data_IF_556586213911
#
_entry.id   IF_556586213911
#
_cell.length_a   1.000
_cell.length_b   1.000
_cell.length_c   1.000
_cell.angle_alpha   90.00
_cell.angle_beta   90.00
_cell.angle_gamma   90.00
#
_symmetry.space_group_name_H-M   'P 1'
#
loop_
_entity.id
_entity.type
_entity.pdbx_description
1 polymer ?
#
# COMPACT_ATOMS: atom_id res chain seq x y z
N UNK A 1 39.66 12.10 7.23
CA UNK A 1 38.92 10.79 6.36
C UNK A 1 37.93 11.68 5.66
N UNK A 2 38.47 11.97 4.24
CA UNK A 2 37.34 12.32 3.57
C UNK A 2 36.28 12.13 2.56
N UNK A 3 35.06 12.32 3.15
CA UNK A 3 33.72 11.65 2.59
C UNK A 3 33.94 11.75 0.90
N UNK A 4 33.79 10.22 0.56
CA UNK A 4 33.85 10.16 -0.98
C UNK A 4 32.60 11.15 -1.11
N UNK A 5 32.14 11.38 -2.26
CA UNK A 5 30.95 12.20 -2.92
C UNK A 5 29.99 10.89 -3.35
N UNK A 6 28.70 10.81 -3.30
CA UNK A 6 27.74 9.75 -3.64
C UNK A 6 28.00 9.07 -5.28
N UNK A 7 28.09 8.61 -5.47
CA UNK A 7 28.04 8.36 -7.18
C UNK A 7 26.35 8.59 -8.08
N UNK A 8 26.72 8.70 -9.24
CA UNK A 8 25.48 8.79 -9.62
C UNK A 8 24.31 8.05 -10.02
N UNK A 9 24.42 6.78 -9.19
CA UNK A 9 23.07 5.79 -8.85
C UNK A 9 22.43 6.29 -7.34
N UNK A 10 22.86 7.19 -6.83
CA UNK A 10 21.98 7.90 -5.61
C UNK A 10 21.17 8.69 -5.92
N UNK A 11 20.34 9.10 -6.93
CA UNK A 11 18.84 9.58 -6.90
C UNK A 11 17.67 8.12 -7.01
N UNK A 12 18.08 7.73 -6.20
CA UNK A 12 16.55 6.32 -5.61
C UNK A 12 15.66 7.09 -6.10
N UNK A 13 14.72 5.94 -6.63
CA UNK A 13 13.45 6.28 -7.54
C UNK A 13 12.45 7.15 -6.35
N UNK A 14 12.02 8.18 -6.42
CA UNK A 14 11.29 8.97 -5.39
C UNK A 14 9.93 8.24 -4.47
N UNK A 15 9.83 8.73 -2.98
CA UNK A 15 8.93 8.16 -2.43
C UNK A 15 7.68 8.54 -3.24
N UNK A 16 7.33 9.59 -3.89
CA UNK A 16 6.08 9.41 -4.37
C UNK A 16 5.74 9.06 -5.43
N UNK A 17 6.96 8.31 -6.44
CA UNK A 17 6.59 7.42 -7.40
C UNK A 17 6.69 6.30 -7.30
N UNK A 18 7.41 5.70 -6.15
CA UNK A 18 7.34 4.72 -5.39
C UNK A 18 5.96 4.34 -4.66
N UNK A 19 5.00 5.16 -4.05
CA UNK A 19 3.77 5.51 -3.70
C UNK A 19 2.53 5.19 -4.63
N UNK A 20 3.33 5.56 -5.92
CA UNK A 20 2.19 5.30 -7.48
C UNK A 20 3.04 4.09 -8.06
N UNK A 21 3.74 3.34 -8.21
CA UNK A 21 3.93 2.38 -8.49
C UNK A 21 2.90 1.18 -8.39
N UNK A 22 2.40 1.08 -7.37
CA UNK A 22 1.10 -0.30 -7.25
C UNK A 22 0.39 0.08 -7.99
N UNK A 23 -0.39 1.12 -8.39
CA UNK A 23 -1.31 1.66 -8.99
C UNK A 23 -1.24 1.22 -10.28
N UNK A 24 0.06 1.58 -11.23
CA UNK A 24 0.47 1.49 -12.27
C UNK A 24 0.53 -0.32 -12.32
N UNK A 25 1.15 -0.94 -11.50
CA UNK A 25 1.12 -2.61 -11.40
C UNK A 25 -0.25 -3.13 -11.65
N UNK A 26 -1.29 -2.51 -10.39
CA UNK A 26 -2.24 -3.34 -10.86
C UNK A 26 -3.03 -2.80 -11.87
N UNK A 27 -2.98 -1.55 -12.78
CA UNK A 27 -3.46 -1.78 -14.13
C UNK A 27 -2.81 -2.54 -15.19
N UNK A 28 -1.76 -2.56 -15.32
CA UNK A 28 -1.10 -3.25 -16.12
C UNK A 28 -1.55 -5.35 -15.55
N UNK A 29 -1.28 -5.52 -14.58
CA UNK A 29 -2.37 -6.75 -14.08
C UNK A 29 -3.46 -7.20 -15.34
N UNK A 30 -4.53 -5.87 -14.73
CA UNK A 30 -5.87 -5.94 -15.37
C UNK A 30 -5.74 -6.22 -16.56
N UNK A 31 -4.42 -5.34 -17.35
CA UNK A 31 -4.43 -5.56 -18.77
C UNK A 31 -3.54 -6.85 -19.52
N UNK A 32 -3.03 -7.73 -18.64
CA UNK A 32 -2.41 -8.87 -19.00
C UNK A 32 -3.31 -9.94 -18.58
N UNK A 33 -4.23 -10.27 -17.71
CA UNK A 33 -5.16 -10.70 -17.04
C UNK A 33 -6.18 -10.75 -18.73
N UNK A 34 -5.94 -9.96 -19.95
CA UNK A 34 -7.07 -9.47 -20.85
C UNK A 34 -6.55 -9.70 -21.84
N UNK A 35 -5.00 -10.44 -21.97
CA UNK A 35 -4.05 -10.83 -23.04
C UNK A 35 -3.73 -9.58 -23.80
N UNK A 36 -3.68 -8.06 -22.91
CA UNK A 36 -3.34 -6.94 -23.88
C UNK A 36 -1.37 -7.23 -23.85
N UNK A 37 -0.88 -7.34 -25.16
CA UNK A 37 0.28 -7.19 -25.63
C UNK A 37 1.56 -6.03 -25.27
N UNK A 38 0.00 -5.15 -25.54
CA UNK A 38 1.07 -3.41 -25.42
C UNK A 38 -0.07 -2.47 -25.75
N UNK A 39 0.63 -1.16 -24.74
CA UNK A 39 -0.05 -0.35 -24.02
C UNK A 39 0.68 1.29 -24.03
N UNK A 40 -0.01 2.03 -25.17
CA UNK A 40 0.39 3.61 -24.94
C UNK A 40 0.65 4.25 -22.99
N UNK A 41 1.63 4.91 -23.08
CA UNK A 41 1.64 6.06 -22.25
C UNK A 41 0.24 6.64 -21.67
N UNK A 42 -0.49 6.76 -22.54
CA UNK A 42 -1.70 7.55 -22.20
C UNK A 42 -3.03 6.91 -21.89
N UNK A 43 -3.44 5.72 -22.83
CA UNK A 43 -4.06 4.56 -22.03
C UNK A 43 -3.50 4.09 -20.79
N UNK A 44 -2.26 3.63 -20.64
CA UNK A 44 -1.87 3.47 -19.40
C UNK A 44 -2.48 4.11 -18.10
N UNK A 45 -2.18 5.25 -18.27
CA UNK A 45 -2.03 6.76 -17.38
C UNK A 45 -3.59 6.92 -17.28
N UNK A 46 -5.22 6.58 -18.17
CA UNK A 46 -5.86 6.71 -17.92
C UNK A 46 -6.57 5.04 -16.93
N UNK A 47 -5.84 4.18 -17.18
CA UNK A 47 -6.33 3.21 -16.14
C UNK A 47 -5.76 3.14 -14.98
N UNK A 48 -4.93 4.20 -14.38
CA UNK A 48 -4.56 4.21 -13.77
C UNK A 48 -4.45 5.08 -12.90
N UNK A 49 -5.85 5.73 -13.82
CA UNK A 49 -6.11 7.51 -13.15
C UNK A 49 -5.24 8.41 -13.06
N UNK A 50 -3.68 8.60 -13.28
CA UNK A 50 -2.89 9.65 -13.45
C UNK A 50 -2.88 10.20 -14.43
N UNK A 51 -1.96 11.45 -14.44
CA UNK A 51 -1.70 12.51 -15.19
C UNK A 51 -0.66 11.56 -16.58
N UNK A 52 -0.44 11.72 -17.71
CA UNK A 52 0.02 10.70 -18.81
C UNK A 52 1.86 11.40 -18.47
N UNK A 53 1.95 12.28 -18.57
CA UNK A 53 3.72 13.04 -18.29
C UNK A 53 4.05 12.74 -17.31
N UNK A 54 3.15 12.63 -15.75
CA UNK A 54 3.17 11.85 -14.39
C UNK A 54 3.83 10.31 -14.76
N UNK A 55 2.80 9.86 -15.50
CA UNK A 55 3.22 8.39 -15.38
C UNK A 55 4.63 8.12 -16.32
N UNK A 56 4.69 9.05 -17.41
CA UNK A 56 6.10 9.00 -17.78
C UNK A 56 7.33 8.97 -17.59
N UNK A 57 7.41 10.39 -16.59
CA UNK A 57 8.23 10.78 -15.87
C UNK A 57 8.59 9.52 -14.46
N UNK A 58 7.30 8.61 -14.05
CA UNK A 58 7.75 7.78 -13.04
C UNK A 58 8.26 6.15 -13.53
N UNK A 59 7.74 6.72 -15.03
CA UNK A 59 8.64 4.97 -15.97
C UNK A 59 9.76 5.35 -16.03
N UNK A 60 10.63 6.75 -15.92
CA UNK A 60 11.52 6.81 -16.81
C UNK A 60 12.68 6.47 -15.93
N UNK A 61 12.33 6.84 -14.41
CA UNK A 61 13.24 6.36 -13.29
C UNK A 61 13.37 5.10 -13.07
N UNK A 62 12.66 4.07 -13.82
CA UNK A 62 12.98 2.68 -13.44
C UNK A 62 13.62 1.80 -14.98
N UNK A 63 13.56 3.03 -15.75
CA UNK A 63 14.49 3.13 -17.08
C UNK A 63 14.16 3.05 -18.36
N UNK A 64 13.71 2.55 -19.63
CA UNK A 64 13.15 3.24 -20.93
C UNK A 64 12.61 2.08 -21.29
N UNK A 65 11.91 1.42 -21.10
CA UNK A 65 10.95 0.73 -21.48
C UNK A 65 9.52 0.91 -22.39
N UNK A 66 9.73 1.97 -22.94
CA UNK A 66 8.65 2.47 -24.10
C UNK A 66 9.23 2.54 -25.44
N UNK A 67 8.65 2.30 -26.17
CA UNK A 67 9.31 2.55 -27.75
C UNK A 67 8.49 3.70 -28.23
N UNK A 68 8.73 4.77 -28.86
CA UNK A 68 7.99 5.84 -29.21
C UNK A 68 7.30 4.94 -30.57
N UNK A 69 5.88 5.51 -30.70
CA UNK A 69 5.18 5.17 -31.06
C UNK A 69 4.56 3.83 -31.65
N UNK A 70 5.01 3.02 -30.02
CA UNK A 70 4.33 1.43 -29.87
C UNK A 70 3.81 1.50 -28.41
N UNK A 71 4.42 1.92 -27.44
CA UNK A 71 4.01 2.09 -25.82
C UNK A 71 4.74 1.18 -25.31
N UNK A 72 4.71 0.47 -24.32
CA UNK A 72 4.87 -0.42 -23.28
C UNK A 72 4.56 -1.72 -23.12
N UNK A 73 5.33 -3.24 -23.86
CA UNK A 73 5.13 -4.33 -23.52
C UNK A 73 4.18 -4.32 -22.23
N UNK A 74 3.10 -5.17 -21.98
CA UNK A 74 2.46 -5.20 -20.44
C UNK A 74 3.33 -5.98 -19.64
N UNK A 75 3.93 -7.63 -20.40
CA UNK A 75 4.61 -8.38 -19.29
C UNK A 75 5.43 -8.27 -18.80
N UNK A 76 6.54 -7.34 -19.90
CA UNK A 76 7.86 -6.96 -19.50
C UNK A 76 7.56 -5.67 -18.07
N UNK A 77 6.60 -4.94 -18.55
CA UNK A 77 6.28 -3.55 -17.56
C UNK A 77 6.14 -4.06 -15.73
N UNK A 78 4.56 -5.06 -16.08
CA UNK A 78 4.95 -5.88 -15.22
C UNK A 78 5.42 -6.05 -14.48
N UNK A 79 6.76 -7.25 -14.62
CA UNK A 79 8.19 -7.77 -14.15
C UNK A 79 8.70 -6.62 -13.61
N UNK A 80 9.26 -5.58 -14.66
CA UNK A 80 9.89 -4.37 -13.95
C UNK A 80 9.56 -3.82 -12.88
N UNK A 81 8.39 -3.36 -13.12
CA UNK A 81 7.11 -2.94 -12.02
C UNK A 81 7.24 -3.53 -10.69
N UNK A 82 7.10 -5.02 -10.64
CA UNK A 82 7.14 -5.82 -9.13
C UNK A 82 8.85 -6.05 -8.97
N UNK A 83 9.31 -6.02 -9.40
CA UNK A 83 10.92 -6.26 -9.20
C UNK A 83 11.74 -5.23 -8.87
N UNK A 84 11.16 -3.96 -9.23
CA UNK A 84 11.15 -2.84 -8.08
C UNK A 84 10.95 -2.23 -7.01
N UNK A 85 9.70 -2.88 -7.11
CA UNK A 85 8.63 -2.99 -5.48
C UNK A 85 9.07 -4.40 -4.75
N UNK A 86 10.06 -4.80 -4.88
CA UNK A 86 10.47 -6.32 -4.28
C UNK A 86 9.12 -6.90 -4.16
N UNK A 87 8.35 -7.13 -5.06
CA UNK A 87 7.35 -8.49 -5.29
C UNK A 87 7.81 -9.51 -6.03
N UNK A 88 9.50 -9.76 -6.18
CA UNK A 88 9.56 -10.51 -6.86
C UNK A 88 9.68 -11.70 -5.60
N UNK A 89 10.00 -11.81 -4.42
CA UNK A 89 9.89 -12.29 -3.34
C UNK A 89 8.87 -12.45 -2.28
N UNK A 90 8.47 -13.53 -1.76
CA UNK A 90 7.39 -13.58 -0.59
C UNK A 90 8.33 -13.03 0.45
N UNK A 91 6.81 -11.71 0.92
CA UNK A 91 7.36 -11.14 2.32
C UNK A 91 6.08 -11.65 3.11
N UNK A 92 6.62 -12.23 4.75
CA UNK A 92 5.94 -13.12 5.52
C UNK A 92 5.55 -12.02 6.09
N UNK A 93 3.82 -11.69 6.19
CA UNK A 93 3.69 -10.53 7.25
C UNK A 93 2.37 -11.15 8.51
N UNK A 94 2.87 -10.78 9.76
CA UNK A 94 1.86 -10.98 10.77
C UNK A 94 1.36 -10.03 11.34
N UNK A 95 -0.41 -10.41 11.72
CA UNK A 95 -1.40 -9.35 11.75
C UNK A 95 -1.43 -9.01 13.29
N UNK A 96 -1.71 -8.11 13.93
CA UNK A 96 -1.53 -8.01 15.38
C UNK A 96 -3.37 -7.46 15.84
N UNK A 97 -4.00 -7.99 16.08
CA UNK A 97 -5.49 -7.34 16.64
C UNK A 97 -6.61 -8.16 15.49
N UNK A 98 -7.14 -9.36 15.70
CA UNK A 98 -7.84 -9.84 14.76
C UNK A 98 -9.32 -9.89 15.26
N UNK A 99 -9.86 -8.37 15.52
CA UNK A 99 -11.06 -7.82 15.42
C UNK A 99 -11.38 -7.83 14.04
N UNK A 100 -12.59 -7.11 13.75
CA UNK A 100 -13.25 -7.26 12.94
C UNK A 100 -11.99 -6.77 11.21
N UNK A 101 -11.40 -5.74 11.49
CA UNK A 101 -10.36 -5.00 10.43
C UNK A 101 -8.93 -6.36 10.32
N UNK A 102 -8.96 -6.68 11.46
CA UNK A 102 -7.74 -8.03 11.14
C UNK A 102 -8.02 -8.87 10.35
N UNK A 103 -9.43 -9.74 10.74
CA UNK A 103 -10.05 -10.78 10.09
C UNK A 103 -10.42 -10.42 8.31
N UNK A 104 -10.96 -9.03 8.40
CA UNK A 104 -11.08 -8.83 6.84
C UNK A 104 -9.74 -8.69 5.93
N UNK A 105 -8.28 -8.28 6.77
CA UNK A 105 -7.13 -8.19 6.49
C UNK A 105 -6.34 -9.90 5.88
N UNK A 106 -6.91 -10.58 7.31
CA UNK A 106 -6.37 -11.89 6.92
C UNK A 106 -6.85 -12.63 5.80
N UNK A 107 -8.38 -12.60 5.66
CA UNK A 107 -9.10 -13.18 4.43
C UNK A 107 -9.11 -12.45 3.19
N UNK A 108 -7.95 -11.70 3.23
CA UNK A 108 -7.91 -10.82 1.82
C UNK A 108 -6.98 -11.54 0.57
N UNK A 109 -7.29 -12.54 0.04
CA UNK A 109 -6.80 -12.96 -0.99
C UNK A 109 -5.63 -12.51 -1.68
N UNK A 110 -6.11 -11.20 -2.27
CA UNK A 110 -5.33 -9.84 -2.90
C UNK A 110 -3.56 -10.17 -2.61
N UNK A 111 -3.74 -10.80 -1.02
CA UNK A 111 -2.32 -9.96 -0.61
C UNK A 111 -1.46 -11.61 -1.00
N UNK A 112 -1.67 -12.19 -0.70
CA UNK A 112 -0.81 -14.02 -1.36
C UNK A 112 -0.75 -13.91 -2.88
N UNK A 113 -1.89 -13.32 -3.81
CA UNK A 113 -1.36 -12.64 -5.26
C UNK A 113 0.06 -11.84 -5.78
N UNK A 114 -0.04 -10.74 -4.74
CA UNK A 114 0.90 -9.72 -4.69
C UNK A 114 2.50 -10.25 -4.06
N UNK A 115 2.76 -11.07 -3.48
CA UNK A 115 3.66 -11.97 -2.61
C UNK A 115 3.64 -11.68 -1.18
N UNK A 116 3.01 -11.36 -0.69
CA UNK A 116 2.49 -11.21 0.64
C UNK A 116 2.03 -12.27 0.89
N UNK A 117 2.44 -13.35 2.12
CA UNK A 117 2.26 -14.19 2.93
C UNK A 117 1.72 -13.96 4.35
N UNK A 118 0.20 -13.74 4.32
CA UNK A 118 0.05 -13.72 6.08
C UNK A 118 0.70 -15.31 6.68
N UNK A 119 1.22 -14.96 7.50
CA UNK A 119 2.44 -15.92 7.88
C UNK A 119 1.88 -16.06 9.46
N UNK A 120 1.10 -15.52 10.31
CA UNK A 120 0.80 -15.60 11.17
C UNK A 120 -0.01 -14.59 12.17
N UNK A 121 -1.01 -14.89 13.08
CA UNK A 121 -2.38 -13.85 13.19
C UNK A 121 -2.57 -14.11 14.98
N UNK A 122 -2.67 -13.14 15.13
CA UNK A 122 -1.91 -12.78 16.90
C UNK A 122 -3.04 -11.50 17.51
N UNK A 123 -3.57 -12.15 18.75
CA UNK A 123 -3.87 -11.19 19.49
C UNK A 123 -4.12 -11.21 21.32
N UNK A 124 -4.23 -10.42 22.06
CA UNK A 124 -4.17 -10.34 23.72
C UNK A 124 -5.88 -10.90 23.84
N UNK A 125 -6.82 -10.80 23.29
CA UNK A 125 -7.96 -11.46 23.81
C UNK A 125 -8.06 -12.90 23.87
N UNK A 126 -8.15 -13.56 24.97
CA UNK A 126 -8.39 -15.02 25.04
C UNK A 126 -8.92 -15.65 24.02
N UNK A 127 -10.15 -14.97 24.18
CA UNK A 127 -11.34 -15.63 23.15
C UNK A 127 -10.83 -15.57 21.69
N UNK A 128 -9.79 -14.81 21.32
CA UNK A 128 -9.43 -14.84 20.07
C UNK A 128 -8.32 -15.94 19.74
N UNK A 129 -8.00 -15.88 21.02
CA UNK A 129 -6.52 -17.22 21.23
C UNK A 129 -7.19 -19.05 20.45
N UNK A 130 -6.72 -19.34 19.51
CA UNK A 130 -6.73 -21.05 19.42
C UNK A 130 -8.16 -20.54 18.20
N UNK A 131 -8.59 -19.49 17.84
CA UNK A 131 -9.89 -19.36 16.75
C UNK A 131 -8.44 -20.00 15.06
N UNK A 132 -9.21 -20.43 14.17
CA UNK A 132 -8.90 -20.69 13.26
C UNK A 132 -9.54 -19.42 12.34
N UNK A 133 -8.51 -18.39 11.54
CA UNK A 133 -9.02 -17.63 11.03
C UNK A 133 -8.07 -17.81 9.21
N UNK A 134 -9.03 -17.85 8.52
CA UNK A 134 -8.14 -17.88 7.15
C UNK A 134 -6.62 -19.44 7.01
N UNK A 135 -7.84 -19.91 7.56
CA UNK A 135 -6.81 -21.22 7.65
C UNK A 135 -5.41 -21.28 8.74
N UNK A 136 -5.03 -20.24 9.43
CA UNK A 136 -4.39 -19.65 10.49
C UNK A 136 -5.08 -19.47 11.58
N UNK A 137 -4.48 -20.69 12.89
CA UNK A 137 -4.78 -20.18 14.09
C UNK A 137 -3.99 -18.87 15.18
N UNK A 138 -4.82 -18.11 15.14
CA UNK A 138 -4.73 -16.95 15.79
C UNK A 138 -4.18 -17.40 17.42
N UNK A 139 -2.54 -16.74 16.94
CA UNK A 139 -1.85 -16.98 18.56
C UNK A 139 -1.79 -15.79 19.66
N UNK A 140 -1.17 -16.13 21.06
CA UNK A 140 -1.53 -15.10 21.87
C UNK A 140 -0.32 -14.00 21.22
N UNK A 141 -0.88 -12.52 22.05
CA UNK A 141 0.41 -11.62 21.35
C UNK A 141 1.92 -11.87 22.32
N UNK A 142 1.57 -12.68 23.31
CA UNK A 142 3.36 -12.88 23.76
C UNK A 142 4.03 -14.06 22.83
N UNK A 143 3.38 -14.41 22.05
CA UNK A 143 4.51 -15.02 21.84
C UNK A 143 4.75 -14.32 19.73
N UNK A 144 4.80 -12.93 19.94
CA UNK A 144 5.34 -12.30 18.76
C UNK A 144 6.44 -12.58 18.32
N UNK A 145 7.79 -12.56 18.98
CA UNK A 145 9.42 -12.38 18.75
C UNK A 145 9.47 -13.73 18.50
N UNK A 146 9.02 -14.70 19.20
CA UNK A 146 8.67 -16.14 18.77
C UNK A 146 8.39 -16.38 17.30
N UNK A 147 7.28 -15.89 16.85
CA UNK A 147 6.79 -16.03 15.38
C UNK A 147 7.73 -15.02 14.41
N UNK A 148 7.71 -13.52 14.94
CA UNK A 148 8.62 -13.09 13.99
C UNK A 148 10.21 -14.02 13.67
N UNK A 149 10.77 -14.10 14.83
CA UNK A 149 11.98 -15.13 14.63
C UNK A 149 11.93 -16.54 13.54
N UNK A 150 10.85 -17.15 14.23
CA UNK A 150 10.17 -19.00 13.36
C UNK A 150 9.86 -18.50 12.08
N UNK A 151 8.65 -17.30 11.46
CA UNK A 151 8.15 -17.18 10.22
C UNK A 151 8.79 -16.37 9.75
N UNK A 152 10.02 -15.42 9.92
CA UNK A 152 10.95 -14.41 8.78
C UNK A 152 9.87 -13.34 8.88
N UNK A 153 9.34 -13.13 9.71
CA UNK A 153 8.25 -11.73 9.74
C UNK A 153 8.97 -10.73 8.85
N UNK A 154 8.73 -10.14 8.18
CA UNK A 154 9.54 -8.75 7.29
C UNK A 154 8.72 -7.68 7.66
N UNK A 155 6.93 -7.84 7.28
CA UNK A 155 5.92 -6.70 7.72
C UNK A 155 5.03 -7.00 8.84
N UNK A 156 4.76 -6.13 9.94
CA UNK A 156 4.00 -6.45 10.96
C UNK A 156 2.68 -5.32 10.38
N UNK A 157 1.61 -5.94 10.83
CA UNK A 157 0.57 -5.39 10.53
C UNK A 157 -0.34 -4.86 11.55
N UNK A 158 -0.71 -3.57 11.95
CA UNK A 158 -1.47 -3.18 13.46
C UNK A 158 -2.70 -2.69 13.12
N UNK A 159 -3.77 -3.77 13.86
CA UNK A 159 -5.29 -3.44 13.85
C UNK A 159 -5.95 -3.35 14.83
N UNK A 160 -5.05 -2.70 16.14
CA UNK A 160 -5.05 -2.96 17.24
C UNK A 160 -6.01 -1.84 17.91
N UNK A 161 -6.93 -1.33 19.29
CA UNK A 161 -7.07 -0.07 19.20
C UNK A 161 -5.93 0.49 19.79
N UNK A 162 -6.00 2.04 19.69
CA UNK A 162 -5.00 2.92 19.56
C UNK A 162 -4.01 2.82 20.56
N UNK A 163 -4.52 2.71 21.82
CA UNK A 163 -4.04 2.00 23.30
C UNK A 163 -2.90 1.04 23.23
N UNK A 164 -2.95 0.01 22.52
CA UNK A 164 -2.18 -0.72 22.53
C UNK A 164 -1.00 -0.96 21.45
N UNK A 165 -1.25 0.02 20.32
CA UNK A 165 -0.80 0.29 19.14
C UNK A 165 0.96 0.23 19.39
N UNK A 166 0.95 1.29 19.94
CA UNK A 166 2.68 1.30 20.37
C UNK A 166 3.47 0.36 20.76
N UNK A 167 2.89 -0.14 21.86
CA UNK A 167 3.41 -1.27 22.31
C UNK A 167 3.32 -2.59 21.63
N UNK A 168 2.91 -2.83 20.23
CA UNK A 168 2.67 -4.12 19.55
C UNK A 168 3.77 -3.30 18.59
N UNK A 169 3.76 -1.91 18.12
CA UNK A 169 4.75 -1.53 17.06
C UNK A 169 6.56 -1.60 17.86
N UNK A 170 6.58 -1.42 19.04
CA UNK A 170 7.86 -1.67 19.97
C UNK A 170 8.27 -2.61 19.72
N UNK A 171 7.61 -4.05 20.06
CA UNK A 171 7.57 -5.33 20.31
C UNK A 171 7.68 -5.85 18.50
N UNK A 172 7.84 -5.38 17.89
CA UNK A 172 7.54 -5.70 16.50
C UNK A 172 9.85 -5.13 16.03
N UNK A 173 9.47 -4.17 16.27
CA UNK A 173 10.82 -3.73 15.99
C UNK A 173 11.60 -4.13 17.20
N UNK A 174 11.97 -4.72 18.15
CA UNK A 174 12.59 -5.68 19.38
C UNK A 174 12.78 -6.61 18.43
N UNK A 175 11.88 -6.81 17.63
CA UNK A 175 11.78 -8.60 16.98
C UNK A 175 12.81 -8.39 15.73
N UNK A 176 12.89 -7.50 15.14
CA UNK A 176 13.89 -6.80 13.92
C UNK A 176 13.19 -6.63 12.61
N UNK A 177 11.76 -6.32 13.29
CA UNK A 177 10.81 -5.71 12.09
C UNK A 177 10.93 -4.58 12.17
N UNK A 178 11.41 -4.38 10.43
CA UNK A 178 11.54 -2.70 10.16
C UNK A 178 10.51 -2.16 9.10
N UNK A 179 9.40 -3.22 8.68
CA UNK A 179 8.21 -2.62 8.13
C UNK A 179 6.70 -2.44 9.06
N UNK A 180 6.37 -2.09 9.25
CA UNK A 180 4.83 -1.87 9.48
C UNK A 180 3.76 -1.06 9.00
N UNK A 181 2.93 -1.89 8.78
CA UNK A 181 1.52 -1.18 8.29
C UNK A 181 0.45 -0.95 9.14
N UNK A 182 0.15 0.24 9.69
CA UNK A 182 -0.43 1.00 10.89
C UNK A 182 -1.77 1.68 11.14
N UNK A 183 -3.24 0.43 10.80
CA UNK A 183 -4.19 0.71 11.02
C UNK A 183 -4.91 1.47 12.01
N UNK A 184 -4.01 1.32 13.21
CA UNK A 184 -4.77 1.96 14.84
C UNK A 184 -4.62 3.80 14.37
N UNK A 185 -5.77 4.37 14.78
CA UNK A 185 -5.32 5.62 14.98
C UNK A 185 -4.79 6.77 15.70
N UNK A 186 -3.86 6.33 15.44
CA UNK A 186 -2.65 6.98 16.22
C UNK A 186 -1.51 7.19 15.43
N UNK A 187 -0.44 8.40 15.90
CA UNK A 187 0.96 7.97 15.33
C UNK A 187 2.10 7.25 15.87
N UNK A 188 2.75 6.10 15.51
CA UNK A 188 3.30 5.45 16.40
C UNK A 188 4.74 6.59 16.26
N UNK A 189 5.19 6.09 17.04
CA UNK A 189 6.98 6.27 17.48
C UNK A 189 7.90 5.65 17.44
N UNK A 190 8.26 5.27 16.41
CA UNK A 190 9.52 4.26 16.15
C UNK A 190 11.00 4.91 15.40
N UNK A 191 12.17 4.24 16.15
CA UNK A 191 13.14 4.30 16.21
C UNK A 191 13.67 4.71 14.22
N UNK A 192 14.68 5.43 13.92
CA UNK A 192 15.55 5.60 12.43
C UNK A 192 15.53 4.32 11.86
N UNK A 193 14.96 4.39 10.59
CA UNK A 193 15.26 3.07 10.14
C UNK A 193 14.18 2.24 9.97
N UNK A 194 13.45 2.23 10.67
CA UNK A 194 11.73 1.94 10.53
C UNK A 194 10.67 2.43 9.64
N UNK A 195 10.18 1.92 9.05
CA UNK A 195 9.49 2.70 7.81
C UNK A 195 8.07 2.16 8.40
N UNK A 196 7.07 3.25 9.01
CA UNK A 196 5.37 2.68 8.91
C UNK A 196 4.86 3.90 8.49
N UNK A 197 4.11 3.03 7.28
CA UNK A 197 2.31 3.26 6.68
C UNK A 197 1.71 3.31 7.39
N UNK A 198 0.76 4.39 7.63
CA UNK A 198 -0.54 4.85 8.17
C UNK A 198 -1.39 5.14 7.41
N UNK A 199 -2.29 4.36 7.56
CA UNK A 199 -4.19 3.64 6.51
C UNK A 199 -4.88 4.41 7.64
N UNK A 200 -5.55 5.59 7.16
CA UNK A 200 -6.40 6.03 7.77
C UNK A 200 -7.45 6.48 6.70
N UNK A 201 -9.04 5.21 6.70
CA UNK A 201 -9.73 5.22 5.81
C UNK A 201 -10.79 6.37 6.02
N UNK A 202 -11.03 7.02 7.51
CA UNK A 202 -11.72 8.01 8.25
C UNK A 202 -11.07 9.48 7.02
N UNK A 203 -10.03 9.71 7.09
CA UNK A 203 -9.19 11.17 6.03
C UNK A 203 -9.68 10.72 5.15
N UNK A 204 -9.78 9.83 4.15
CA UNK A 204 -9.76 9.75 3.16
C UNK A 204 -11.20 9.79 2.50
N UNK A 205 -12.29 9.17 3.63
CA UNK A 205 -13.77 9.55 3.42
C UNK A 205 -14.24 11.22 3.71
N UNK A 206 -13.17 11.53 4.92
CA UNK A 206 -13.12 13.54 4.81
C UNK A 206 -13.16 14.27 3.66
N UNK A 207 -11.70 13.40 2.68
CA UNK A 207 -11.25 14.21 1.53
C UNK A 207 -12.93 14.04 0.56
N UNK A 208 -13.39 13.13 0.29
CA UNK A 208 -14.41 12.98 -0.20
C UNK A 208 -15.72 13.69 0.21
N UNK A 209 -15.38 13.84 1.43
CA UNK A 209 -16.47 14.38 1.82
C UNK A 209 -17.09 16.19 1.41
N UNK A 210 -15.74 16.75 1.31
CA UNK A 210 -15.17 18.07 0.86
C UNK A 210 -15.56 18.32 -0.48
N UNK A 211 -15.13 17.17 -1.41
CA UNK A 211 -15.69 17.14 -2.69
C UNK A 211 -17.23 17.15 -3.01
N UNK A 212 -17.73 16.37 -2.32
CA UNK A 212 -19.43 16.32 -2.29
C UNK A 212 -20.18 17.25 -2.11
N UNK A 213 -19.22 17.83 -1.16
CA UNK A 213 -20.03 19.27 -0.70
C UNK A 213 -19.79 20.41 -1.82
N UNK A 214 -18.91 20.44 -2.03
CA UNK A 214 -18.45 21.59 -3.13
C UNK A 214 -18.89 21.15 -4.92
N UNK A 215 -19.81 20.07 -4.97
CA UNK A 215 -20.05 19.45 -6.15
C UNK A 215 -22.16 20.17 -5.59
N UNK A 216 -22.57 19.79 -4.60
CA UNK A 216 -23.92 20.35 -4.06
C UNK A 216 -23.50 21.82 -4.08
N UNK A 217 -23.07 22.94 -3.70
CA UNK A 217 -22.77 23.91 -3.68
C UNK A 217 -22.72 24.95 -4.88
N UNK A 218 -21.71 23.86 -5.85
CA UNK A 218 -21.83 24.95 -7.06
C UNK A 218 -23.05 24.96 -8.18
N UNK A 219 -24.13 23.31 -7.55
CA UNK A 219 -24.93 22.81 -8.62
C UNK A 219 -25.84 23.89 -7.84
N UNK A 220 -25.98 24.25 -6.63
CA UNK A 220 -27.04 24.82 -5.98
C UNK A 220 -27.06 27.06 -6.64
N UNK A 221 -25.96 27.39 -6.86
CA UNK A 221 -24.83 28.79 -7.44
C UNK A 221 -25.73 28.71 -8.96
N UNK A 222 -25.85 27.75 -9.66
CA UNK A 222 -26.49 27.89 -11.23
C UNK A 222 -27.55 27.62 -10.96
N UNK A 223 -28.79 27.49 -9.97
CA UNK A 223 -29.93 27.63 -10.33
C UNK A 223 -30.45 28.95 -9.62
N UNK A 224 -29.76 29.64 -8.71
CA UNK A 224 -29.87 31.31 -8.37
C UNK A 224 -29.88 32.07 -9.51
N UNK A 225 -28.55 31.98 -10.58
CA UNK A 225 -28.38 32.51 -11.21
C UNK A 225 -29.70 32.76 -12.46
N UNK A 226 -29.94 31.41 -12.66
CA UNK A 226 -31.25 31.17 -13.67
C UNK A 226 -32.68 32.04 -13.34
N UNK A 227 -32.66 32.18 -11.91
CA UNK A 227 -33.90 32.65 -11.46
C UNK A 227 -33.78 34.15 -12.09
N UNK A 228 -32.65 35.00 -11.86
CA UNK A 228 -32.48 36.08 -11.74
C UNK A 228 -32.61 37.03 -13.43
N UNK A 229 -32.07 36.25 -14.71
CA UNK A 229 -32.55 36.54 -15.74
C UNK A 229 -33.85 36.21 -16.34
N UNK A 230 -34.79 35.90 -14.91
CA UNK A 230 -36.31 35.78 -15.75
C UNK A 230 -37.07 36.72 -15.32
N UNK A 231 -36.62 37.98 -14.64
CA UNK A 231 -37.24 38.80 -14.28
C UNK A 231 -36.76 39.98 -14.85
#
# INVERSE_FOLDING_TARGET
>A
MISRPPRPRDRGIPEATVARLPVYLRALQALQDRGTLTISSEALASAAGVNSAKLRKDLSHLGSYGTRGVGYEVEYLVYQISRELGLTQDWAVAIVGIGNLGRALANYGGFGTRGFRIAALLDADPAMVGQNVASLDVRHIDSLEEVVRTKGVSIGVITTPAAAAQGVATRFVEAGVASILNFAPVVLNVPDGVDVRKVDLSIELQILAFHAQRRADGDGRGAERAGLELM
#
